data_IF_579339430658
#
_entry.id   IF_579339430658
#
_cell.length_a   1.000
_cell.length_b   1.000
_cell.length_c   1.000
_cell.angle_alpha   90.00
_cell.angle_beta   90.00
_cell.angle_gamma   90.00
#
_symmetry.space_group_name_H-M   'P 1'
#
loop_
_entity.id
_entity.type
_entity.pdbx_description
1 polymer ?
#
# COMPACT_ATOMS: atom_id res chain seq x y z
N UNK A 1 14.54 -3.74 -4.18
CA UNK A 1 13.08 -4.32 -4.66
C UNK A 1 13.70 -5.94 -5.42
N UNK A 2 14.00 -7.04 -4.32
CA UNK A 2 14.36 -8.55 -4.61
C UNK A 2 13.40 -9.54 -4.72
N UNK A 3 12.85 -10.34 -5.40
CA UNK A 3 11.87 -11.16 -5.40
C UNK A 3 12.15 -12.26 -5.29
N UNK A 4 11.67 -12.79 -4.43
CA UNK A 4 12.23 -14.39 -3.94
C UNK A 4 12.13 -15.47 -4.82
N UNK A 5 11.25 -15.45 -6.29
CA UNK A 5 11.88 -16.09 -7.21
C UNK A 5 13.28 -15.84 -7.54
N UNK A 6 13.38 -14.55 -7.64
CA UNK A 6 14.92 -14.33 -8.46
C UNK A 6 15.97 -14.15 -7.43
N UNK A 7 15.90 -14.42 -5.80
CA UNK A 7 16.52 -14.95 -5.14
C UNK A 7 17.11 -16.36 -5.23
N UNK A 8 16.10 -17.08 -5.03
CA UNK A 8 16.23 -18.34 -5.73
C UNK A 8 16.61 -18.75 -7.19
N UNK A 9 16.75 -18.45 -7.82
CA UNK A 9 16.83 -18.54 -9.18
C UNK A 9 16.17 -19.52 -10.04
N UNK A 10 14.42 -19.14 -9.78
CA UNK A 10 13.43 -20.61 -10.23
C UNK A 10 12.20 -19.68 -10.80
N UNK A 11 12.91 -18.49 -12.01
CA UNK A 11 11.66 -17.97 -12.81
C UNK A 11 10.38 -17.81 -12.21
N UNK A 12 9.33 -18.07 -13.22
CA UNK A 12 8.08 -18.17 -12.48
C UNK A 12 7.43 -18.78 -11.78
N UNK A 13 8.21 -19.75 -11.09
CA UNK A 13 7.42 -21.29 -10.66
C UNK A 13 6.47 -20.75 -9.61
N UNK A 14 6.73 -19.68 -8.58
CA UNK A 14 6.18 -19.14 -7.60
C UNK A 14 4.92 -18.78 -7.96
N UNK A 15 4.29 -17.99 -9.72
CA UNK A 15 3.49 -17.94 -10.42
C UNK A 15 2.50 -18.92 -11.00
N UNK A 16 3.38 -19.66 -11.37
CA UNK A 16 2.74 -21.41 -11.96
C UNK A 16 2.13 -21.94 -10.82
N UNK A 17 2.45 -21.65 -9.57
CA UNK A 17 1.50 -22.73 -8.17
C UNK A 17 0.61 -21.54 -7.60
N UNK A 18 0.60 -20.35 -8.06
CA UNK A 18 0.15 -19.44 -7.65
C UNK A 18 0.19 -18.66 -5.82
N UNK A 19 1.67 -18.91 -5.80
CA UNK A 19 2.25 -18.32 -5.01
C UNK A 19 2.77 -16.90 -4.76
N UNK A 20 2.50 -16.18 -3.78
CA UNK A 20 3.02 -14.94 -3.94
C UNK A 20 4.12 -14.63 -3.49
N UNK A 21 4.70 -13.97 -4.56
CA UNK A 21 6.29 -13.61 -5.08
C UNK A 21 6.47 -12.61 -3.87
N UNK A 22 6.66 -12.80 -2.66
CA UNK A 22 7.19 -11.88 -2.12
C UNK A 22 8.42 -10.75 -2.66
N UNK A 23 8.87 -9.78 -2.19
CA UNK A 23 9.92 -8.50 -2.50
C UNK A 23 10.71 -8.94 -0.78
N UNK A 24 11.67 -9.64 -0.95
CA UNK A 24 12.43 -9.67 0.18
C UNK A 24 12.92 -8.58 1.07
N UNK A 25 13.09 -7.21 0.26
CA UNK A 25 13.96 -5.84 0.94
C UNK A 25 13.03 -4.94 1.36
N UNK A 26 11.60 -5.09 1.21
CA UNK A 26 10.79 -4.30 1.45
C UNK A 26 9.34 -5.10 1.37
N UNK A 27 8.33 -4.23 2.61
CA UNK A 27 6.88 -4.94 2.35
C UNK A 27 5.92 -4.59 1.19
N UNK A 28 5.43 -5.14 0.84
CA UNK A 28 4.22 -5.36 -0.33
C UNK A 28 2.87 -4.56 0.25
N UNK A 29 2.31 -3.31 -0.08
CA UNK A 29 1.49 -2.88 -0.34
C UNK A 29 -0.16 -3.38 -0.83
N UNK A 30 -0.15 -5.41 -0.28
CA UNK A 30 -1.76 -6.18 0.05
C UNK A 30 -1.52 -6.37 1.25
N UNK A 31 -2.70 -6.94 1.60
CA UNK A 31 -3.52 -7.25 2.48
C UNK A 31 -4.52 -8.88 2.68
N UNK A 32 -4.11 -9.65 3.36
CA UNK A 32 -4.86 -10.99 3.25
C UNK A 32 -6.94 -10.28 3.16
N UNK A 33 -7.39 -10.21 2.34
CA UNK A 33 -8.97 -10.03 2.12
C UNK A 33 -9.34 -10.92 2.59
N UNK A 34 -10.44 -11.03 3.43
CA UNK A 34 -11.61 -12.17 4.17
C UNK A 34 -12.50 -12.34 2.92
N UNK A 35 -12.93 -11.90 2.42
CA UNK A 35 -13.70 -12.43 1.52
C UNK A 35 -13.36 -13.17 0.39
N UNK A 36 -11.74 -12.65 0.15
CA UNK A 36 -11.22 -13.70 -0.70
C UNK A 36 -11.12 -14.94 0.10
N UNK A 37 -10.87 -14.70 1.53
CA UNK A 37 -10.57 -16.27 2.22
C UNK A 37 -11.44 -16.97 2.07
N UNK A 38 -12.78 -16.39 2.32
CA UNK A 38 -14.00 -17.13 1.86
C UNK A 38 -14.51 -17.77 0.92
N UNK A 39 -13.88 -17.35 -0.25
CA UNK A 39 -14.19 -17.86 -1.57
C UNK A 39 -12.65 -18.61 -2.00
N UNK A 40 -11.73 -18.86 -1.13
CA UNK A 40 -10.89 -19.29 -2.01
C UNK A 40 -10.92 -20.95 -2.24
N UNK A 41 -9.73 -21.19 -3.04
CA UNK A 41 -10.15 -23.10 -2.88
C UNK A 41 -8.94 -23.65 -2.76
N UNK A 42 -7.77 -22.59 -1.65
CA UNK A 42 -6.50 -23.42 -1.41
C UNK A 42 -6.63 -24.35 -0.46
N UNK A 43 -6.79 -25.55 -0.71
CA UNK A 43 -6.48 -26.65 0.42
C UNK A 43 -6.62 -26.23 2.22
N UNK A 44 -5.46 -25.54 2.36
CA UNK A 44 -4.97 -25.31 3.41
C UNK A 44 -6.03 -24.06 4.15
N UNK A 45 -6.61 -23.56 3.39
CA UNK A 45 -7.41 -22.05 4.01
C UNK A 45 -8.73 -22.63 4.24
N UNK A 46 -9.16 -23.47 3.30
CA UNK A 46 -10.72 -24.29 2.86
C UNK A 46 -11.77 -23.56 4.06
N UNK A 47 -11.32 -23.57 5.19
CA UNK A 47 -11.69 -23.43 6.18
C UNK A 47 -11.30 -22.44 7.43
N UNK A 48 -10.74 -21.38 6.53
CA UNK A 48 -10.24 -20.33 6.94
C UNK A 48 -11.15 -19.16 7.49
N UNK A 49 -11.97 -19.61 6.73
CA UNK A 49 -13.11 -17.89 6.94
C UNK A 49 -14.02 -18.48 8.58
N UNK A 50 -14.35 -19.70 8.16
CA UNK A 50 -14.65 -20.62 9.64
C UNK A 50 -14.50 -20.65 10.56
N UNK A 51 -12.67 -20.78 10.75
CA UNK A 51 -12.13 -20.28 11.79
C UNK A 51 -12.15 -19.00 12.07
N UNK A 52 -11.46 -18.08 11.82
CA UNK A 52 -11.98 -16.55 12.12
C UNK A 52 -13.34 -16.37 12.46
N UNK A 53 -14.27 -17.08 11.87
CA UNK A 53 -15.58 -16.60 12.31
C UNK A 53 -16.55 -17.61 13.60
N UNK A 54 -15.70 -18.90 13.97
CA UNK A 54 -15.62 -19.32 15.24
C UNK A 54 -14.90 -18.49 16.13
N UNK A 55 -13.79 -17.95 15.72
CA UNK A 55 -13.41 -17.25 16.43
C UNK A 55 -13.75 -16.29 17.42
N UNK A 56 -14.20 -15.24 16.39
CA UNK A 56 -15.32 -14.22 16.66
C UNK A 56 -16.92 -14.48 17.49
N UNK A 57 -17.12 -15.35 17.28
CA UNK A 57 -18.58 -15.83 17.74
C UNK A 57 -18.13 -16.76 19.18
N UNK A 58 -17.04 -16.84 19.37
CA UNK A 58 -16.62 -16.98 20.99
C UNK A 58 -16.52 -16.06 21.40
N UNK A 59 -15.52 -14.75 20.96
CA UNK A 59 -15.49 -13.51 21.83
C UNK A 59 -17.23 -13.12 22.01
N UNK A 60 -18.20 -12.93 21.29
CA UNK A 60 -19.27 -12.40 20.80
C UNK A 60 -19.86 -13.73 22.30
N UNK A 61 -19.81 -14.44 22.55
CA UNK A 61 -20.46 -15.44 23.15
C UNK A 61 -19.88 -14.77 24.76
N UNK A 62 -19.08 -14.70 24.97
CA UNK A 62 -18.31 -14.44 26.26
C UNK A 62 -18.73 -12.88 26.50
N UNK A 63 -18.89 -11.98 25.59
CA UNK A 63 -19.64 -10.74 25.64
C UNK A 63 -20.71 -10.52 25.87
N UNK A 64 -21.84 -11.40 25.35
CA UNK A 64 -23.27 -11.85 25.37
C UNK A 64 -23.49 -12.04 27.11
N UNK A 65 -22.71 -12.74 27.80
CA UNK A 65 -22.95 -12.94 29.20
C UNK A 65 -22.37 -12.13 30.14
N UNK A 66 -21.49 -10.93 30.03
CA UNK A 66 -20.76 -9.86 30.30
C UNK A 66 -21.93 -8.89 31.04
N UNK A 67 -21.82 -8.46 32.51
CA UNK A 67 -22.93 -7.58 32.57
C UNK A 67 -21.85 -6.07 32.71
N UNK A 68 -20.99 -6.05 32.30
CA UNK A 68 -20.48 -4.57 32.48
C UNK A 68 -18.84 -4.53 32.19
N UNK A 69 -18.32 -3.62 31.84
CA UNK A 69 -16.93 -3.70 31.71
C UNK A 69 -15.21 -3.78 32.62
N UNK A 70 -15.87 -3.87 34.32
CA UNK A 70 -15.70 -4.40 34.90
C UNK A 70 -15.64 -6.48 35.23
N UNK A 71 -16.96 -6.43 34.92
CA UNK A 71 -16.80 -7.77 34.81
C UNK A 71 -16.05 -9.27 34.28
N UNK A 72 -15.48 -9.76 34.72
CA UNK A 72 -14.80 -11.28 34.13
C UNK A 72 -14.68 -11.72 32.65
N UNK A 73 -16.06 -11.57 32.50
CA UNK A 73 -16.13 -12.02 31.08
C UNK A 73 -15.65 -10.65 29.97
N UNK A 74 -15.97 -9.29 30.25
CA UNK A 74 -15.86 -8.57 29.69
C UNK A 74 -14.04 -8.60 29.48
N UNK A 75 -13.65 -8.51 30.74
CA UNK A 75 -11.72 -8.97 30.60
C UNK A 75 -11.11 -10.04 29.66
N UNK A 76 -12.29 -10.94 30.14
CA UNK A 76 -11.81 -12.01 29.07
C UNK A 76 -11.47 -11.76 27.40
N UNK A 77 -13.22 -11.27 26.68
CA UNK A 77 -12.83 -10.85 25.62
C UNK A 77 -11.77 -9.38 25.60
N UNK A 78 -11.15 -8.64 25.91
CA UNK A 78 -9.93 -8.00 25.97
C UNK A 78 -8.98 -8.65 26.07
N UNK A 79 -9.20 -9.55 26.37
CA UNK A 79 -7.62 -10.70 26.84
C UNK A 79 -7.53 -11.79 25.29
N UNK A 80 -8.75 -12.30 24.99
CA UNK A 80 -8.26 -12.65 23.57
C UNK A 80 -8.52 -11.89 22.55
N UNK A 81 -8.96 -10.70 22.20
CA UNK A 81 -8.77 -9.45 21.42
C UNK A 81 -7.50 -9.16 21.21
N UNK A 82 -6.56 -9.89 21.05
CA UNK A 82 -4.91 -9.58 20.43
C UNK A 82 -4.76 -10.10 19.80
N UNK A 83 -4.10 -9.53 18.74
CA UNK A 83 -3.24 -10.37 17.68
C UNK A 83 -2.13 -9.55 17.66
N UNK A 84 -0.81 -10.51 17.19
CA UNK A 84 -0.19 -10.11 16.74
C UNK A 84 0.77 -9.81 15.16
N UNK A 85 1.42 -9.13 14.90
CA UNK A 85 2.28 -9.08 13.39
C UNK A 85 2.71 -10.74 13.23
N UNK A 86 1.94 -11.16 12.28
CA UNK A 86 3.15 -12.55 11.55
C UNK A 86 4.16 -11.96 10.63
N UNK A 87 5.48 -12.22 11.36
CA UNK A 87 6.48 -12.39 10.98
C UNK A 87 7.23 -12.97 9.28
N UNK A 88 7.47 -12.59 8.25
CA UNK A 88 8.15 -13.58 7.15
C UNK A 88 6.85 -13.62 6.07
N UNK A 89 5.63 -12.77 6.15
CA UNK A 89 4.45 -13.19 5.12
C UNK A 89 5.15 -11.92 4.13
N UNK A 90 6.07 -10.68 4.50
CA UNK A 90 6.42 -9.54 3.15
C UNK A 90 4.94 -8.68 2.94
N UNK A 91 4.03 -8.46 3.44
CA UNK A 91 2.60 -7.68 3.73
C UNK A 91 3.04 -6.71 4.68
N UNK A 92 2.74 -5.44 4.48
CA UNK A 92 2.37 -4.17 5.31
C UNK A 92 2.90 -3.00 4.82
N UNK A 93 2.99 -1.75 5.37
CA UNK A 93 2.56 -0.11 5.41
C UNK A 93 3.95 0.15 5.58
N UNK A 94 5.33 0.28 5.22
CA UNK A 94 6.63 1.21 5.55
C UNK A 94 6.09 2.81 5.88
N UNK A 95 5.74 3.17 7.03
CA UNK A 95 6.20 4.41 7.39
C UNK A 95 6.62 4.19 9.24
N UNK A 96 6.74 3.11 9.80
CA UNK A 96 7.11 3.14 10.93
C UNK A 96 7.84 1.41 11.26
N UNK A 97 8.74 1.54 12.28
CA UNK A 97 9.69 1.12 12.97
C UNK A 97 9.09 -0.47 13.85
N UNK A 98 8.18 -0.11 13.89
CA UNK A 98 6.95 -1.62 14.52
C UNK A 98 5.48 -1.75 14.34
N UNK A 99 4.86 -3.53 13.56
CA UNK A 99 3.32 -2.85 13.41
C UNK A 99 2.79 -2.70 14.41
N UNK A 100 1.28 -1.65 14.06
CA UNK A 100 0.80 -0.68 15.27
C UNK A 100 -0.32 -1.84 15.22
N UNK A 101 -0.27 -2.61 16.32
CA UNK A 101 -0.91 -4.04 16.74
C UNK A 101 -2.30 -2.82 16.96
N UNK A 102 -3.43 -3.72 18.00
CA UNK A 102 -4.59 -2.80 18.23
C UNK A 102 -4.37 -1.79 19.42
N UNK A 103 -3.38 -1.91 20.26
CA UNK A 103 -3.60 -1.34 21.33
C UNK A 103 -4.21 -1.82 22.64
N UNK A 104 -3.59 -0.90 23.60
CA UNK A 104 -5.01 -1.23 25.02
C UNK A 104 -5.98 -0.40 25.08
N UNK A 105 -5.99 0.96 24.17
CA UNK A 105 -7.22 1.97 23.80
C UNK A 105 -8.02 1.68 23.13
N UNK A 106 -7.49 0.98 21.73
CA UNK A 106 -8.39 1.06 20.73
C UNK A 106 -8.90 -0.59 20.40
N UNK A 107 -8.28 -1.68 21.47
CA UNK A 107 -9.37 -2.79 21.86
C UNK A 107 -10.25 -2.66 22.70
N UNK A 108 -10.11 -1.83 23.49
CA UNK A 108 -11.13 -1.38 24.49
C UNK A 108 -12.45 -0.82 23.47
N UNK A 109 -12.09 0.32 22.84
CA UNK A 109 -12.70 0.53 22.37
C UNK A 109 -14.08 -0.14 21.50
N UNK A 110 -13.31 -0.98 20.77
CA UNK A 110 -13.20 -2.27 19.97
C UNK A 110 -14.53 -3.23 20.58
N UNK A 111 -14.13 -3.52 21.58
CA UNK A 111 -14.68 -4.18 22.52
C UNK A 111 -16.08 -3.98 23.32
N UNK A 112 -15.83 -2.83 23.50
CA UNK A 112 -17.12 -1.61 24.17
C UNK A 112 -17.85 -1.75 22.63
N UNK A 113 -18.11 -1.54 21.83
CA UNK A 113 -18.51 -1.12 20.81
C UNK A 113 -19.40 -2.33 19.93
N UNK A 114 -18.38 -3.43 20.38
CA UNK A 114 -19.01 -4.73 19.58
C UNK A 114 -19.97 -5.70 21.35
N UNK A 115 -19.87 -4.86 22.62
CA UNK A 115 -20.87 -5.39 23.39
C UNK A 115 -21.85 -4.33 23.10
N UNK A 116 -22.23 -3.38 22.79
CA UNK A 116 -23.18 -2.42 22.64
C UNK A 116 -24.10 -3.36 21.18
N UNK A 117 -23.46 -4.01 20.26
CA UNK A 117 -24.17 -4.02 19.40
C UNK A 117 -24.66 -5.60 19.82
N UNK A 118 -24.17 -6.48 20.49
CA UNK A 118 -24.19 -7.61 21.06
C UNK A 118 -25.64 -7.50 22.10
N UNK A 119 -25.47 -6.51 22.69
CA UNK A 119 -26.46 -6.08 23.73
C UNK A 119 -28.04 -5.65 23.28
N UNK A 120 -27.65 -5.21 21.61
CA UNK A 120 -28.96 -4.70 20.68
C UNK A 120 -29.17 -6.13 20.09
N UNK A 121 -28.76 -7.44 20.39
CA UNK A 121 -29.27 -8.69 20.14
C UNK A 121 -28.76 -9.12 18.48
N UNK A 122 -27.46 -8.48 18.04
CA UNK A 122 -26.75 -9.14 16.96
C UNK A 122 -25.57 -9.74 17.59
N UNK A 123 -25.68 -10.94 16.54
CA UNK A 123 -24.51 -11.94 17.43
C UNK A 123 -23.77 -12.38 16.31
N UNK A 124 -23.23 -11.80 15.03
CA UNK A 124 -22.60 -12.08 13.68
C UNK A 124 -21.49 -12.05 14.31
N UNK A 125 -20.65 -12.76 13.72
CA UNK A 125 -19.11 -12.51 13.89
C UNK A 125 -18.63 -11.46 13.22
N UNK A 126 -19.31 -11.23 11.70
CA UNK A 126 -19.16 -10.69 10.43
C UNK A 126 -18.73 -9.19 11.32
N UNK A 127 -19.38 -8.49 12.36
CA UNK A 127 -19.35 -7.16 13.33
C UNK A 127 -17.77 -6.79 13.18
N UNK A 128 -16.66 -8.14 13.75
CA UNK A 128 -15.54 -8.02 14.27
C UNK A 128 -14.84 -7.72 12.53
N UNK A 129 -15.32 -8.28 11.35
CA UNK A 129 -14.67 -7.79 10.03
C UNK A 129 -14.64 -6.72 9.76
N UNK A 130 -16.13 -5.60 9.78
CA UNK A 130 -16.41 -4.56 9.81
C UNK A 130 -15.95 -3.42 10.44
N UNK A 131 -15.24 -3.76 11.36
CA UNK A 131 -14.65 -2.95 12.89
C UNK A 131 -13.87 -1.44 12.12
N UNK A 132 -13.22 -2.03 10.95
CA UNK A 132 -13.06 -1.05 10.31
C UNK A 132 -13.73 0.32 9.21
N UNK A 133 -15.03 0.12 9.40
CA UNK A 133 -15.78 0.76 8.95
C UNK A 133 -16.38 1.59 10.06
N UNK A 134 -15.74 1.61 11.24
CA UNK A 134 -16.84 2.64 12.67
C UNK A 134 -15.40 3.32 13.31
N UNK A 135 -14.42 2.12 12.99
CA UNK A 135 -13.55 2.26 14.23
C UNK A 135 -12.12 3.55 13.44
N UNK A 136 -11.61 4.23 14.14
CA UNK A 136 -10.35 5.35 13.48
C UNK A 136 -9.38 4.45 14.12
N UNK A 137 -8.23 4.65 13.12
CA UNK A 137 -7.19 3.72 13.23
C UNK A 137 -7.01 2.40 12.84
N UNK A 138 -8.56 1.54 12.43
CA UNK A 138 -8.50 0.63 11.97
C UNK A 138 -8.67 0.63 10.41
N UNK A 139 -7.59 0.08 10.38
CA UNK A 139 -7.31 0.19 8.39
C UNK A 139 -6.88 -1.55 7.55
N UNK A 140 -7.03 -1.72 6.44
CA UNK A 140 -6.96 -2.99 5.86
C UNK A 140 -5.37 -3.59 6.70
N UNK A 141 -4.70 -3.00 6.50
CA UNK A 141 -3.03 -3.55 7.39
C UNK A 141 -3.83 -4.38 8.71
N UNK A 142 -4.03 -3.54 10.13
CA UNK A 142 -4.29 -3.85 10.73
C UNK A 142 -5.34 -5.56 10.97
N UNK A 143 -6.21 -5.52 10.16
CA UNK A 143 -7.08 -6.27 9.76
C UNK A 143 -6.54 -7.80 8.98
N UNK A 144 -5.65 -7.25 7.95
CA UNK A 144 -4.67 -8.24 7.68
C UNK A 144 -3.54 -9.01 8.97
N UNK A 145 -3.37 -8.02 9.50
CA UNK A 145 -2.46 -8.71 10.58
C UNK A 145 -3.33 -9.26 11.45
N UNK A 146 -4.91 -8.92 12.07
CA UNK A 146 -5.43 -10.31 12.62
C UNK A 146 -5.85 -11.46 12.13
N UNK A 147 -6.17 -11.40 9.91
CA UNK A 147 -6.52 -12.64 9.77
C UNK A 147 -5.07 -13.44 9.75
N UNK A 148 -3.99 -12.79 9.70
CA UNK A 148 -2.84 -13.28 9.23
C UNK A 148 -2.50 -14.18 10.40
N UNK A 149 -2.93 -13.51 11.80
CA UNK A 149 -2.78 -14.16 13.23
C UNK A 149 -3.64 -15.30 13.04
N UNK A 150 -4.91 -15.34 13.18
CA UNK A 150 -5.44 -16.10 13.45
C UNK A 150 -5.76 -17.75 11.78
N UNK A 151 -4.61 -17.17 10.89
CA UNK A 151 -4.31 -17.85 9.82
C UNK A 151 -3.21 -18.58 10.10
N UNK A 152 -2.13 -18.57 11.10
CA UNK A 152 -0.62 -18.81 10.80
C UNK A 152 -0.22 -19.95 10.86
N UNK A 153 -1.71 -21.13 11.67
CA UNK A 153 -1.26 -22.31 10.37
C UNK A 153 -1.48 -23.06 9.48
N UNK A 154 -2.04 -22.16 8.97
CA UNK A 154 -2.78 -22.48 7.29
C UNK A 154 -1.66 -22.00 6.43
N UNK A 155 -1.02 -20.77 6.85
CA UNK A 155 0.40 -20.07 5.90
C UNK A 155 1.24 -20.75 6.40
N UNK A 156 1.91 -21.35 7.41
CA UNK A 156 2.85 -22.16 7.72
C UNK A 156 2.74 -23.83 6.87
N UNK A 157 1.72 -24.16 6.95
CA UNK A 157 1.38 -25.63 6.39
C UNK A 157 0.78 -25.67 4.56
N UNK A 158 1.09 -24.19 4.42
CA UNK A 158 1.07 -23.52 2.59
C UNK A 158 2.55 -23.55 2.28
N UNK A 159 2.85 -23.03 3.30
CA UNK A 159 4.86 -22.43 2.48
C UNK A 159 4.94 -24.03 2.76
N UNK A 160 4.92 -24.61 3.53
CA UNK A 160 5.77 -25.77 3.63
C UNK A 160 5.29 -26.96 2.12
N UNK A 161 4.27 -27.25 1.91
CA UNK A 161 3.60 -27.56 0.42
C UNK A 161 4.39 -26.71 -0.54
N UNK A 162 4.26 -25.73 -0.65
CA UNK A 162 4.99 -24.88 -1.90
C UNK A 162 6.74 -25.23 -2.09
N UNK A 163 7.25 -25.12 -0.58
CA UNK A 163 8.53 -25.52 -0.51
C UNK A 163 8.93 -26.87 -0.89
N UNK A 164 8.30 -27.67 -0.74
CA UNK A 164 8.12 -29.13 -1.21
C UNK A 164 7.95 -29.62 -2.32
N UNK A 165 7.22 -28.59 -3.50
CA UNK A 165 6.82 -28.95 -4.64
C UNK A 165 7.51 -28.14 -5.20
N UNK A 166 8.29 -26.74 -5.06
CA UNK A 166 9.64 -26.29 -5.44
C UNK A 166 10.74 -26.67 -5.73
N UNK A 167 11.11 -27.60 -4.42
CA UNK A 167 12.55 -28.38 -3.86
C UNK A 167 13.07 -27.09 -3.36
N UNK A 168 12.38 -26.52 -2.31
CA UNK A 168 12.89 -25.26 -1.47
C UNK A 168 13.22 -25.89 -0.13
N UNK A 169 14.51 -26.75 -0.25
CA UNK A 169 15.04 -26.84 1.30
C UNK A 169 16.75 -26.77 1.07
N UNK A 170 17.11 -27.27 2.38
CA UNK A 170 19.01 -27.14 2.54
C UNK A 170 19.40 -27.78 1.72
N UNK A 171 19.03 -29.18 1.22
CA UNK A 171 19.40 -30.00 0.40
C UNK A 171 19.57 -29.38 -1.18
N UNK A 172 19.38 -28.63 -1.80
CA UNK A 172 19.03 -28.14 -2.98
C UNK A 172 19.68 -26.45 -2.91
N UNK A 173 19.41 -25.96 -1.76
CA UNK A 173 20.08 -24.65 -1.53
C UNK A 173 20.86 -24.80 -0.44
N UNK A 174 22.32 -25.42 -0.43
CA UNK A 174 22.98 -25.71 1.10
C UNK A 174 23.43 -24.21 1.30
N UNK A 175 23.62 -23.22 0.80
CA UNK A 175 24.48 -22.18 0.65
C UNK A 175 22.86 -20.91 1.83
N UNK A 176 21.97 -21.36 1.81
CA UNK A 176 21.00 -20.61 2.33
C UNK A 176 20.43 -20.89 3.45
N UNK A 177 20.04 -20.15 4.19
CA UNK A 177 20.09 -20.55 5.74
C UNK A 177 18.30 -20.40 5.88
N UNK A 178 18.32 -21.85 7.02
CA UNK A 178 16.73 -22.42 6.75
C UNK A 178 16.63 -22.57 9.12
N UNK A 179 15.60 -21.86 8.95
CA UNK A 179 14.75 -22.09 10.39
C UNK A 179 14.16 -23.41 10.27
N UNK A 180 14.47 -24.86 10.86
CA UNK A 180 13.95 -26.00 10.97
C UNK A 180 13.80 -25.74 9.27
N UNK A 181 12.44 -26.35 8.85
CA UNK A 181 11.84 -26.18 7.35
C UNK A 181 11.83 -24.85 6.55
N UNK A 182 12.23 -23.54 7.08
CA UNK A 182 11.24 -22.40 6.83
C UNK A 182 12.72 -21.67 6.16
N UNK A 183 12.98 -21.20 5.12
CA UNK A 183 13.62 -20.69 4.50
C UNK A 183 13.97 -19.13 5.24
N UNK A 184 15.05 -18.46 5.76
CA UNK A 184 15.07 -17.26 6.50
C UNK A 184 16.21 -16.06 5.13
N UNK A 185 15.00 -15.22 5.59
CA UNK A 185 15.20 -13.50 4.61
C UNK A 185 16.30 -13.21 4.95
N UNK A 186 17.18 -12.96 4.25
CA UNK A 186 18.88 -12.29 4.53
C UNK A 186 18.60 -11.01 4.67
N UNK A 187 17.58 -10.35 4.02
CA UNK A 187 17.39 -8.49 4.22
C UNK A 187 16.52 -8.21 5.46
N UNK A 188 15.86 -9.46 5.96
CA UNK A 188 14.70 -9.01 7.30
C UNK A 188 15.05 -10.06 8.78
N UNK A 189 16.02 -11.01 8.42
CA UNK A 189 16.21 -11.82 9.75
C UNK A 189 15.36 -12.94 10.05
N UNK A 190 14.10 -12.81 9.26
CA UNK A 190 12.93 -13.52 9.86
C UNK A 190 12.86 -14.64 8.62
N UNK A 191 11.95 -16.20 9.39
CA UNK A 191 11.29 -16.91 8.47
C UNK A 191 10.50 -16.40 7.07
N UNK A 192 10.30 -17.01 5.84
CA UNK A 192 10.00 -16.65 4.87
C UNK A 192 8.43 -17.47 4.83
N UNK A 193 7.31 -16.99 4.65
CA UNK A 193 5.96 -17.32 4.66
C UNK A 193 5.35 -17.29 4.03
N UNK A 194 4.84 -18.07 2.65
CA UNK A 194 4.29 -17.74 1.37
C UNK A 194 2.87 -17.93 1.64
N UNK A 195 2.16 -17.02 0.96
CA UNK A 195 0.46 -16.82 0.68
C UNK A 195 -0.08 -17.34 -0.41
N UNK A 196 -1.20 -17.59 -0.62
CA UNK A 196 -2.16 -17.78 -1.70
C UNK A 196 -1.97 -16.24 -2.77
N UNK A 197 -2.27 -16.20 -3.71
CA UNK A 197 -1.77 -14.80 -4.26
C UNK A 197 -3.72 -14.64 -4.53
N UNK A 198 -4.61 -16.28 -4.55
CA UNK A 198 -5.90 -15.92 -4.29
C UNK A 198 -6.70 -15.39 -2.88
N UNK A 199 -5.82 -15.17 -1.69
CA UNK A 199 -6.53 -14.10 -0.64
C UNK A 199 -6.11 -13.06 -0.72
N UNK A 200 -5.06 -12.65 -1.34
CA UNK A 200 -4.51 -10.90 -1.76
C UNK A 200 -4.82 -10.77 -2.03
N UNK A 201 -5.36 -9.03 -1.81
CA UNK A 201 -6.07 -7.81 -3.12
C UNK A 201 -5.20 -6.61 -2.22
N UNK A 202 -5.36 -5.57 -3.65
CA UNK A 202 -4.37 -4.22 -3.23
C UNK A 202 -4.79 -3.55 -2.14
N UNK A 203 -4.32 -2.75 -1.53
CA UNK A 203 -4.78 -1.86 -0.51
C UNK A 203 -5.70 -0.80 -1.45
N UNK A 204 -7.61 -0.61 -0.29
CA UNK A 204 -8.24 -0.02 -1.27
C UNK A 204 -7.77 1.44 -1.39
N UNK A 205 -8.13 1.68 -2.33
CA UNK A 205 -8.16 3.25 -2.53
C UNK A 205 -9.41 3.84 -2.66
N UNK A 206 -10.52 2.99 -2.28
CA UNK A 206 -12.43 2.96 -2.64
C UNK A 206 -12.73 2.23 -3.04
N UNK A 207 -12.62 0.67 -3.02
CA UNK A 207 -13.35 -0.45 -3.51
C UNK A 207 -14.21 -1.64 -2.81
N UNK A 208 -13.43 -1.80 -1.32
CA UNK A 208 -13.42 -2.68 -0.65
C UNK A 208 -14.70 -2.04 0.51
N UNK A 209 -14.95 -3.34 1.62
CA UNK A 209 -15.92 -2.79 2.90
C UNK A 209 -15.09 -1.80 3.75
N UNK A 210 -13.86 -1.44 3.88
CA UNK A 210 -13.27 -0.61 4.13
C UNK A 210 -14.00 1.00 3.45
N UNK A 211 -14.23 0.96 2.29
CA UNK A 211 -14.69 2.59 2.36
C UNK A 211 -16.35 2.29 2.05
N UNK A 212 -16.30 3.31 3.19
CA UNK A 212 -17.58 4.19 3.55
C UNK A 212 -17.89 4.83 2.65
N UNK A 213 -18.08 4.94 1.49
CA UNK A 213 -18.75 5.50 0.60
C UNK A 213 -19.34 4.73 -0.24
N UNK A 214 -18.34 3.28 -0.33
CA UNK A 214 -19.42 2.29 -1.28
C UNK A 214 -20.47 1.78 -0.53
N UNK A 215 -20.33 1.43 0.69
CA UNK A 215 -21.36 1.05 2.14
C UNK A 215 -22.64 1.76 1.78
N UNK A 216 -22.39 3.65 2.09
CA UNK A 216 -23.28 4.16 2.35
C UNK A 216 -23.99 3.95 0.68
N UNK A 217 -23.25 3.64 -0.26
CA UNK A 217 -24.11 3.26 -1.31
C UNK A 217 -25.02 1.99 -1.90
N UNK A 218 -24.19 1.02 -1.07
CA UNK A 218 -25.16 -0.23 -1.33
C UNK A 218 -26.19 -0.38 -0.02
N UNK A 219 -26.66 0.49 1.03
CA UNK A 219 -27.67 1.13 1.61
C UNK A 219 -28.45 2.43 1.50
N UNK A 220 -28.91 2.24 0.05
CA UNK A 220 -29.85 3.04 -0.01
C UNK A 220 -30.53 4.02 1.07
N UNK A 221 -31.05 3.49 1.95
CA UNK A 221 -31.65 4.23 2.94
C UNK A 221 -30.55 4.64 4.06
N UNK A 222 -29.79 4.43 4.55
CA UNK A 222 -28.50 5.31 4.84
C UNK A 222 -28.34 6.55 3.97
N UNK A 223 -28.16 6.79 2.81
CA UNK A 223 -28.33 7.57 1.74
C UNK A 223 -29.46 8.90 1.75
N UNK A 224 -30.80 8.03 1.91
CA UNK A 224 -31.89 8.58 2.39
C UNK A 224 -31.83 9.63 3.85
N UNK A 225 -31.50 8.86 4.96
CA UNK A 225 -31.63 9.08 6.36
C UNK A 225 -30.33 10.70 6.74
N UNK A 226 -29.30 9.91 5.94
CA UNK A 226 -27.94 11.38 5.68
C UNK A 226 -29.00 12.54 5.32
N UNK A 227 -29.25 13.49 6.10
CA UNK A 227 -29.93 14.75 6.37
C UNK A 227 -29.71 15.37 5.21
N UNK A 228 -30.58 15.91 4.19
CA UNK A 228 -30.34 16.54 3.21
C UNK A 228 -29.10 17.60 2.78
N UNK A 229 -28.93 18.35 4.17
CA UNK A 229 -27.31 19.10 4.42
C UNK A 229 -26.13 18.63 4.21
N UNK A 230 -26.50 17.18 5.06
CA UNK A 230 -25.54 16.08 4.78
C UNK A 230 -24.94 15.65 3.61
N UNK A 231 -25.97 15.30 3.12
CA UNK A 231 -26.15 14.50 1.64
C UNK A 231 -25.49 15.35 0.37
N UNK A 232 -25.89 17.08 0.62
CA UNK A 232 -25.13 17.50 -0.46
C UNK A 232 -23.53 17.81 -0.09
N UNK A 233 -22.90 16.98 0.93
CA UNK A 233 -21.55 17.63 1.44
C UNK A 233 -20.94 16.14 1.25
N UNK A 234 -21.47 14.86 1.71
CA UNK A 234 -21.15 14.10 2.08
C UNK A 234 -19.76 13.40 1.80
N UNK A 235 -19.78 13.58 0.20
CA UNK A 235 -18.47 13.50 -0.58
C UNK A 235 -17.33 14.11 -0.25
N UNK A 236 -17.31 15.53 0.71
CA UNK A 236 -16.21 16.32 1.03
C UNK A 236 -16.23 16.32 2.71
N UNK A 237 -16.96 15.35 3.15
CA UNK A 237 -16.57 14.99 4.80
C UNK A 237 -15.09 14.01 4.69
N UNK A 238 -14.79 14.58 5.31
CA UNK A 238 -13.68 14.08 5.61
C UNK A 238 -14.08 12.47 6.53
N UNK A 239 -13.02 11.72 6.26
CA UNK A 239 -13.46 10.18 6.75
C UNK A 239 -13.79 9.98 8.49
N UNK A 240 -13.09 10.59 9.24
CA UNK A 240 -13.26 10.33 10.93
C UNK A 240 -15.10 10.64 10.95
N UNK A 241 -15.50 11.86 10.12
CA UNK A 241 -16.63 12.28 10.54
C UNK A 241 -17.44 11.03 9.94
N UNK A 242 -17.45 10.42 8.69
CA UNK A 242 -18.19 9.24 8.30
C UNK A 242 -18.01 8.56 8.84
N UNK A 243 -17.19 7.96 9.68
CA UNK A 243 -16.94 6.97 10.94
C UNK A 243 -17.56 6.99 12.12
N UNK A 244 -17.78 8.45 12.94
CA UNK A 244 -18.48 8.85 13.82
C UNK A 244 -19.55 8.63 13.04
N UNK A 245 -20.10 9.14 12.13
CA UNK A 245 -21.87 8.73 11.70
C UNK A 245 -22.57 7.25 11.45
N UNK A 246 -21.44 6.76 11.31
CA UNK A 246 -21.62 5.04 10.65
C UNK A 246 -21.95 4.65 12.25
N UNK A 247 -20.46 4.85 13.34
CA UNK A 247 -21.08 4.60 14.36
C UNK A 247 -22.62 4.84 15.18
N UNK A 248 -22.44 6.33 15.14
CA UNK A 248 -23.83 6.62 15.70
C UNK A 248 -25.01 6.32 15.57
N UNK A 249 -25.21 6.05 14.33
CA UNK A 249 -26.45 5.80 13.30
C UNK A 249 -26.80 4.55 12.58
N UNK A 250 -25.82 3.71 12.42
CA UNK A 250 -25.93 2.38 11.86
C UNK A 250 -25.78 1.58 12.86
N UNK A 251 -24.88 0.97 13.85
CA UNK A 251 -24.34 0.62 14.75
C UNK A 251 -25.83 0.06 15.83
N UNK A 252 -25.96 1.40 16.14
CA UNK A 252 -27.42 1.74 17.11
C UNK A 252 -28.73 1.15 16.52
N UNK A 253 -28.51 1.00 15.25
CA UNK A 253 -30.26 0.44 14.75
C UNK A 253 -29.59 -0.91 14.12
N UNK A 254 -30.38 -1.94 14.69
CA UNK A 254 -30.26 -3.44 14.29
C UNK A 254 -30.39 -3.81 13.19
N UNK A 255 -31.77 -3.05 12.45
CA UNK A 255 -32.50 -3.25 11.21
C UNK A 255 -30.97 -3.10 10.37
N UNK A 256 -30.85 -1.68 10.31
CA UNK A 256 -29.27 -1.12 9.70
C UNK A 256 -28.30 -2.06 9.47
N UNK A 257 -27.70 -1.86 10.73
CA UNK A 257 -26.75 -3.23 11.11
C UNK A 257 -26.72 -4.68 10.16
N UNK A 258 -27.84 -5.29 11.00
CA UNK A 258 -28.37 -6.66 10.11
C UNK A 258 -28.00 -6.97 8.77
N UNK A 259 -29.19 -5.40 7.56
CA UNK A 259 -28.86 -5.54 6.68
C UNK A 259 -27.57 -5.12 6.30
N UNK A 260 -26.61 -4.70 6.74
CA UNK A 260 -25.16 -4.08 6.73
C UNK A 260 -24.74 -5.21 6.30
N UNK A 261 -24.42 -6.25 7.84
CA UNK A 261 -23.91 -7.59 7.61
C UNK A 261 -23.92 -8.43 6.04
N UNK A 262 -25.78 -8.78 5.75
CA UNK A 262 -26.09 -9.39 5.01
C UNK A 262 -25.14 -9.32 4.07
N UNK A 263 -25.02 -7.69 3.17
CA UNK A 263 -25.50 -7.42 2.27
C UNK A 263 -23.60 -7.56 1.97
N UNK A 264 -22.48 -7.42 3.28
CA UNK A 264 -21.09 -7.96 3.64
C UNK A 264 -21.05 -9.43 3.38
N UNK A 265 -22.16 -10.48 3.79
CA UNK A 265 -21.68 -11.77 3.32
C UNK A 265 -22.08 -12.11 2.07
N UNK A 266 -23.20 -11.42 1.27
CA UNK A 266 -23.56 -12.08 0.22
C UNK A 266 -22.54 -11.31 -1.00
N UNK A 267 -21.33 -10.34 -0.62
CA UNK A 267 -20.95 -9.88 -1.43
C UNK A 267 -19.56 -10.35 -1.93
N UNK A 268 -18.71 -10.41 -3.43
CA UNK A 268 -18.00 -11.27 -4.17
C UNK A 268 -17.11 -10.05 -4.03
N UNK A 269 -15.88 -10.55 -3.92
CA UNK A 269 -14.63 -9.57 -4.35
C UNK A 269 -13.66 -10.36 -5.39
N UNK A 270 -13.75 -9.61 -6.23
CA UNK A 270 -12.77 -9.95 -7.57
C UNK A 270 -11.41 -10.55 -7.40
N UNK A 271 -10.57 -11.43 -7.82
CA UNK A 271 -9.22 -11.71 -7.67
C UNK A 271 -8.53 -10.64 -8.20
N UNK A 272 -7.26 -10.00 -7.07
CA UNK A 272 -6.66 -9.36 -7.69
C UNK A 272 -4.95 -10.16 -8.72
N UNK A 273 -5.46 -9.48 -10.22
CA UNK A 273 -4.76 -9.74 -11.39
C UNK A 273 -2.95 -9.13 -11.10
N UNK A 274 -2.83 -10.79 -10.83
CA UNK A 274 -0.83 -11.18 -10.32
C UNK A 274 -0.38 -10.41 -11.74
N UNK A 275 -1.35 -11.08 -12.69
CA UNK A 275 -0.31 -11.28 -14.09
C UNK A 275 -0.25 -9.60 -14.72
N UNK A 276 -1.10 -9.25 -14.38
CA UNK A 276 -1.50 -7.52 -15.16
C UNK A 276 -0.67 -6.43 -13.85
N UNK A 277 -0.55 -7.08 -12.98
CA UNK A 277 -0.10 -6.51 -11.63
C UNK A 277 -0.61 -4.75 -11.85
N UNK A 278 -1.79 -4.10 -11.62
CA UNK A 278 -2.25 -3.07 -11.47
C UNK A 278 -1.13 -2.18 -10.57
N UNK A 279 -1.15 -3.19 -9.71
CA UNK A 279 0.38 -1.92 -8.71
C UNK A 279 1.84 -1.88 -9.11
N UNK A 280 1.81 -2.75 -10.31
CA UNK A 280 3.00 -2.70 -10.74
C UNK A 280 4.29 -3.17 -10.07
N UNK A 281 4.46 -3.82 -9.04
CA UNK A 281 5.47 -4.12 -8.02
C UNK A 281 6.04 -5.26 -8.52
N UNK A 282 5.47 -6.17 -9.56
CA UNK A 282 6.32 -7.20 -9.64
C UNK A 282 7.12 -7.12 -11.55
N UNK A 283 6.28 -6.00 -11.96
CA UNK A 283 6.96 -5.40 -12.89
C UNK A 283 8.37 -4.66 -12.54
N UNK A 284 7.94 -3.76 -11.69
CA UNK A 284 9.51 -2.55 -11.32
C UNK A 284 10.55 -3.71 -10.27
N UNK A 285 9.73 -4.76 -9.60
CA UNK A 285 11.23 -5.64 -9.28
C UNK A 285 11.59 -6.43 -10.34
N UNK A 286 11.07 -6.73 -11.25
CA UNK A 286 11.88 -7.57 -12.55
C UNK A 286 12.40 -6.61 -13.14
N UNK A 287 11.75 -5.21 -13.36
CA UNK A 287 12.95 -3.94 -14.16
C UNK A 287 14.54 -3.88 -13.23
N UNK A 288 14.22 -3.85 -11.75
CA UNK A 288 15.33 -3.48 -10.63
C UNK A 288 16.53 -4.68 -10.59
N UNK A 289 16.32 -5.81 -11.02
CA UNK A 289 17.21 -6.81 -11.17
C UNK A 289 17.88 -7.16 -12.34
N UNK A 290 17.08 -6.23 -13.11
CA UNK A 290 17.43 -6.29 -14.59
C UNK A 290 18.93 -4.70 -15.16
N UNK A 291 18.68 -4.16 -14.05
CA UNK A 291 19.28 -2.91 -13.64
C UNK A 291 20.84 -3.15 -13.15
N UNK A 292 22.12 -3.16 -14.01
CA UNK A 292 22.87 -3.65 -13.58
C UNK A 292 23.60 -2.03 -12.88
N UNK A 293 24.49 -2.27 -11.40
CA UNK A 293 24.95 -0.92 -11.10
C UNK A 293 25.74 -0.31 -11.82
N UNK A 294 26.34 -1.28 -12.61
CA UNK A 294 27.19 -0.23 -13.63
C UNK A 294 26.47 0.42 -14.84
N UNK A 295 24.93 0.44 -14.69
CA UNK A 295 24.39 1.29 -15.83
C UNK A 295 23.91 2.44 -14.99
N UNK A 296 24.00 2.28 -13.57
CA UNK A 296 23.41 3.30 -12.99
C UNK A 296 24.54 4.26 -12.99
N UNK A 297 26.00 3.98 -12.77
CA UNK A 297 26.67 4.72 -11.83
C UNK A 297 28.04 5.25 -12.48
N UNK A 298 27.65 6.90 -12.33
CA UNK A 298 28.92 7.46 -12.88
C UNK A 298 29.92 7.85 -11.35
N UNK A 299 31.45 7.70 -12.13
CA UNK A 299 31.98 7.92 -10.91
C UNK A 299 31.97 8.62 -9.63
N UNK A 300 31.88 8.16 -8.24
CA UNK A 300 31.88 9.35 -7.49
C UNK A 300 32.49 10.37 -7.41
N UNK A 301 31.78 11.54 -7.37
CA UNK A 301 32.48 12.67 -7.12
C UNK A 301 31.84 13.72 -5.92
N UNK A 302 32.78 13.30 -5.12
CA UNK A 302 32.49 14.25 -4.11
C UNK A 302 32.15 15.49 -3.40
N UNK A 303 32.41 16.44 -4.31
CA UNK A 303 32.82 17.56 -4.49
C UNK A 303 31.28 17.83 -5.02
N UNK A 304 30.46 17.07 -5.59
CA UNK A 304 29.39 17.24 -6.14
C UNK A 304 27.80 18.23 -4.94
N UNK A 305 26.96 18.54 -5.28
CA UNK A 305 26.29 19.06 -3.96
C UNK A 305 24.98 18.10 -4.48
N UNK A 306 24.03 17.93 -3.26
CA UNK A 306 23.38 17.48 -3.49
C UNK A 306 21.86 17.75 -4.75
N UNK A 307 21.84 18.99 -4.70
CA UNK A 307 21.28 19.37 -6.35
C UNK A 307 22.09 18.53 -7.76
N UNK A 308 23.26 18.71 -7.70
CA UNK A 308 23.79 18.41 -8.94
C UNK A 308 23.71 17.08 -9.18
N UNK A 309 23.92 15.84 -7.79
CA UNK A 309 23.80 14.36 -8.18
C UNK A 309 22.09 14.54 -7.84
N UNK A 310 20.96 15.10 -7.28
CA UNK A 310 20.02 14.79 -7.93
C UNK A 310 19.22 15.11 -9.05
N UNK A 311 19.53 15.96 -9.74
CA UNK A 311 19.85 16.33 -11.34
C UNK A 311 20.09 15.36 -12.22
N UNK A 312 21.24 14.84 -11.91
CA UNK A 312 21.52 13.53 -12.54
C UNK A 312 21.23 12.22 -12.41
N UNK A 313 20.22 12.06 -11.84
CA UNK A 313 19.42 10.83 -11.09
C UNK A 313 18.28 11.01 -12.15
N UNK A 314 17.49 12.37 -12.10
CA UNK A 314 16.44 12.60 -12.68
C UNK A 314 16.77 12.70 -13.99
N UNK A 315 18.15 13.18 -14.63
CA UNK A 315 18.13 13.01 -16.42
C UNK A 315 18.36 11.22 -16.81
N UNK A 316 18.95 10.30 -15.42
CA UNK A 316 19.06 9.02 -15.45
C UNK A 316 17.54 8.85 -15.88
N UNK A 317 16.84 8.91 -15.15
CA UNK A 317 15.21 8.30 -14.91
C UNK A 317 14.74 8.85 -16.25
N UNK A 318 15.23 9.61 -17.02
CA UNK A 318 14.22 10.61 -17.94
C UNK A 318 15.00 9.63 -18.86
N UNK A 319 16.30 9.33 -19.39
CA UNK A 319 16.89 8.69 -20.35
C UNK A 319 16.31 7.36 -19.96
N UNK A 320 16.51 6.41 -19.04
CA UNK A 320 15.80 5.07 -18.74
C UNK A 320 14.18 4.88 -19.48
N UNK A 321 13.59 6.07 -19.74
CA UNK A 321 11.89 5.89 -19.46
C UNK A 321 12.20 6.25 -21.01
N UNK A 322 13.01 7.36 -21.94
CA UNK A 322 13.03 7.40 -23.55
C UNK A 322 13.72 7.04 -23.79
N UNK A 323 14.67 5.78 -23.62
CA UNK A 323 15.68 4.65 -24.23
C UNK A 323 15.83 4.14 -24.09
N UNK A 324 15.31 3.05 -23.03
CA UNK A 324 15.42 1.64 -22.31
C UNK A 324 14.78 1.49 -21.88
N UNK A 325 13.18 1.32 -22.60
CA UNK A 325 12.27 0.80 -22.57
C UNK A 325 11.48 0.93 -21.05
N UNK A 326 12.09 1.58 -19.68
CA UNK A 326 11.37 1.99 -18.81
C UNK A 326 9.54 2.60 -19.22
N UNK A 327 9.53 3.07 -20.27
CA UNK A 327 8.26 3.98 -20.40
C UNK A 327 7.07 2.66 -19.85
N UNK A 328 7.54 1.48 -20.51
CA UNK A 328 6.48 0.31 -20.55
C UNK A 328 6.29 0.09 -18.51
N UNK A 329 6.61 0.38 -18.03
CA UNK A 329 6.70 0.23 -16.70
C UNK A 329 5.19 0.79 -16.13
N UNK A 330 5.46 2.33 -16.90
CA UNK A 330 4.09 3.56 -16.41
C UNK A 330 2.70 3.00 -16.97
N UNK A 331 2.77 1.97 -17.69
CA UNK A 331 1.56 1.33 -19.29
C UNK A 331 0.94 0.01 -18.15
N UNK A 332 0.11 -0.18 -18.21
CA UNK A 332 -0.81 -1.50 -18.20
C UNK A 332 -0.51 -2.04 -20.01
N UNK A 333 -0.77 -3.41 -19.58
CA UNK A 333 -0.51 -4.53 -21.31
C UNK A 333 -1.85 -3.43 -22.52
N UNK A 334 -2.55 -3.24 -21.72
CA UNK A 334 -3.61 -2.50 -22.44
C UNK A 334 -3.20 -1.00 -23.00
N UNK A 335 -2.04 -0.48 -22.36
CA UNK A 335 -1.70 0.68 -22.29
C UNK A 335 -2.78 1.67 -22.07
N UNK A 336 -2.69 1.29 -20.72
CA UNK A 336 -3.72 2.24 -19.74
C UNK A 336 -2.38 2.96 -19.17
N UNK A 337 -2.37 4.27 -18.98
CA UNK A 337 -1.38 4.80 -17.53
C UNK A 337 -1.43 4.17 -16.16
N UNK A 338 -0.47 3.84 -15.93
CA UNK A 338 -0.69 3.60 -14.15
C UNK A 338 -0.68 5.02 -13.39
N UNK A 339 -0.99 4.63 -12.20
CA UNK A 339 -1.25 5.14 -11.17
C UNK A 339 0.51 5.97 -11.00
N UNK A 340 0.51 7.12 -10.56
CA UNK A 340 1.63 8.27 -10.13
C UNK A 340 2.82 7.75 -9.01
N UNK A 341 2.05 7.13 -8.45
CA UNK A 341 2.69 6.05 -7.64
C UNK A 341 4.04 5.10 -7.90
N UNK A 342 3.39 4.84 -9.70
CA UNK A 342 4.14 3.70 -9.70
C UNK A 342 5.63 4.51 -10.32
N UNK A 343 5.54 6.08 -10.80
CA UNK A 343 6.68 6.74 -11.84
C UNK A 343 7.66 6.90 -10.30
N UNK A 344 6.98 7.64 -9.08
CA UNK A 344 7.71 7.50 -8.01
C UNK A 344 8.30 6.69 -7.22
N UNK A 345 7.83 5.02 -7.18
CA UNK A 345 8.90 3.93 -7.27
C UNK A 345 10.12 3.65 -8.03
N UNK A 346 9.63 3.95 -9.17
CA UNK A 346 10.82 3.46 -10.51
C UNK A 346 11.86 4.66 -10.18
N UNK A 347 11.26 5.62 -9.60
CA UNK A 347 12.47 6.96 -9.49
C UNK A 347 13.43 6.70 -8.15
N UNK A 348 12.40 5.84 -7.31
CA UNK A 348 12.90 5.67 -5.85
C UNK A 348 14.42 4.65 -6.00
N UNK A 349 13.93 3.54 -6.88
CA UNK A 349 14.37 2.34 -7.37
C UNK A 349 16.26 2.94 -7.80
N UNK A 350 15.78 4.27 -8.61
CA UNK A 350 17.24 4.44 -9.09
C UNK A 350 17.89 5.57 -8.61
N UNK A 351 16.88 6.21 -7.66
CA UNK A 351 17.48 7.33 -6.56
C UNK A 351 18.46 6.44 -5.79
N UNK A 352 18.13 5.37 -5.48
CA UNK A 352 18.88 4.95 -4.35
C UNK A 352 20.15 4.41 -4.58
N UNK A 353 20.24 3.69 -6.10
CA UNK A 353 21.31 3.26 -6.01
C UNK A 353 22.74 4.50 -6.19
N UNK A 354 21.93 5.56 -6.80
CA UNK A 354 22.72 7.10 -7.01
C UNK A 354 23.37 7.48 -5.41
N UNK A 355 22.19 7.62 -4.35
CA UNK A 355 22.13 8.09 -3.22
C UNK A 355 23.38 7.46 -2.51
N UNK A 356 22.90 6.36 -2.47
CA UNK A 356 23.70 4.66 -1.72
C UNK A 356 25.43 5.38 -2.02
N UNK A 357 25.86 5.47 -3.58
CA UNK A 357 27.12 5.35 -4.50
C UNK A 357 27.75 6.83 -3.52
N UNK A 358 26.79 7.89 -3.41
CA UNK A 358 27.57 9.40 -3.24
C UNK A 358 27.06 9.49 -2.06
N UNK A 359 26.57 8.66 -0.89
CA UNK A 359 26.67 8.60 0.73
C UNK A 359 25.78 9.78 0.84
N UNK A 360 24.28 10.07 0.45
CA UNK A 360 23.36 11.44 -0.09
C UNK A 360 22.41 10.20 1.42
N UNK A 361 21.58 10.97 1.96
CA UNK A 361 20.34 10.43 2.62
C UNK A 361 19.69 10.66 2.04
N UNK A 362 18.44 9.29 1.50
CA UNK A 362 17.16 9.67 0.43
C UNK A 362 16.17 9.39 1.41
N UNK A 363 15.05 10.31 1.26
CA UNK A 363 13.97 10.59 2.21
C UNK A 363 12.62 10.83 1.39
N UNK A 364 11.88 9.25 1.09
CA UNK A 364 10.96 9.57 0.19
C UNK A 364 9.42 10.10 0.59
N UNK A 365 8.79 10.67 0.45
CA UNK A 365 7.30 10.81 1.27
C UNK A 365 7.45 12.29 2.53
N UNK A 366 8.79 12.92 2.47
CA UNK A 366 8.77 13.58 4.12
C UNK A 366 7.60 14.46 4.21
N UNK A 367 6.83 14.52 5.34
CA UNK A 367 5.93 15.27 5.44
C UNK A 367 6.15 16.11 6.60
N UNK A 368 6.97 17.01 6.74
CA UNK A 368 7.55 18.42 7.54
C UNK A 368 6.45 19.38 7.30
N UNK A 369 5.45 19.34 6.76
CA UNK A 369 4.99 20.70 6.33
C UNK A 369 3.52 20.13 5.63
N UNK A 370 2.79 21.52 4.79
CA UNK A 370 1.14 21.30 4.77
C UNK A 370 1.31 20.01 3.29
N UNK A 371 2.05 18.80 3.61
CA UNK A 371 2.03 17.62 2.85
C UNK A 371 3.03 16.83 2.58
N UNK A 372 3.28 16.04 2.09
CA UNK A 372 4.29 15.25 2.09
C UNK A 372 4.90 15.69 0.37
N UNK A 373 5.81 15.49 0.73
CA UNK A 373 7.28 16.08 -0.91
C UNK A 373 7.43 14.86 -1.14
N UNK A 374 7.54 14.60 -2.51
CA UNK A 374 7.71 13.16 -3.13
C UNK A 374 9.10 12.59 -3.12
N UNK A 375 9.97 13.01 -2.97
CA UNK A 375 11.29 12.56 -2.75
C UNK A 375 12.48 14.13 -1.70
N UNK A 376 12.84 13.82 -1.17
CA UNK A 376 14.08 14.65 -0.45
C UNK A 376 15.82 14.26 -0.30
N UNK A 377 16.49 14.70 -1.11
CA UNK A 377 17.79 13.60 -0.77
C UNK A 377 18.83 15.30 0.17
N UNK A 378 19.74 14.48 0.84
CA UNK A 378 20.01 15.78 1.98
C UNK A 378 21.72 15.00 2.22
N UNK A 379 22.40 15.98 2.59
CA UNK A 379 24.13 15.78 3.16
C UNK A 379 24.42 17.01 4.31
N UNK A 380 23.71 16.87 5.37
CA UNK A 380 23.73 17.11 6.05
C UNK A 380 22.63 18.32 5.96
N UNK A 381 22.76 18.87 7.12
CA UNK A 381 21.48 19.68 7.44
C UNK A 381 21.22 20.85 6.17
N UNK A 382 22.53 21.73 5.80
CA UNK A 382 22.39 22.93 5.00
C UNK A 382 22.05 22.43 3.39
N UNK A 383 22.24 21.28 3.44
CA UNK A 383 22.84 21.05 1.56
C UNK A 383 21.26 19.63 1.56
N UNK A 384 19.78 20.48 1.25
CA UNK A 384 18.68 19.63 1.02
C UNK A 384 18.48 19.46 -0.84
N UNK A 385 18.07 19.11 -1.25
CA UNK A 385 16.97 19.07 -2.32
C UNK A 385 15.93 18.53 -2.75
N UNK A 386 15.03 18.79 -3.11
CA UNK A 386 13.60 18.32 -3.44
C UNK A 386 13.43 18.19 -4.75
N UNK A 387 12.33 16.77 -4.76
CA UNK A 387 12.12 16.24 -5.89
C UNK A 387 10.63 16.46 -5.94
N UNK A 388 9.79 16.75 -6.77
CA UNK A 388 8.16 16.90 -7.12
C UNK A 388 8.07 16.20 -8.30
N UNK A 389 7.51 15.01 -8.20
CA UNK A 389 7.08 14.40 -9.57
C UNK A 389 5.18 14.18 -9.79
N UNK A 390 5.21 14.77 -11.49
CA UNK A 390 4.13 15.26 -11.58
C UNK A 390 3.42 14.15 -12.92
N UNK A 391 2.95 13.67 -12.89
CA UNK A 391 2.24 13.01 -14.46
C UNK A 391 1.46 13.82 -15.11
N UNK A 392 1.62 14.03 -16.05
CA UNK A 392 0.29 14.88 -17.24
C UNK A 392 -1.10 14.56 -17.06
N UNK A 393 -1.31 13.24 -17.11
CA UNK A 393 -2.61 12.55 -16.94
C UNK A 393 -3.47 13.09 -15.57
N UNK A 394 -2.36 13.65 -14.58
CA UNK A 394 -3.20 14.12 -13.14
C UNK A 394 -3.59 15.75 -13.26
N UNK A 395 -4.07 15.97 -14.25
CA UNK A 395 -4.08 17.09 -14.91
C UNK A 395 -4.41 18.18 -13.77
N UNK A 396 -5.00 18.07 -13.35
CA UNK A 396 -5.75 19.68 -11.89
C UNK A 396 -4.42 19.56 -11.10
N UNK A 397 -3.48 18.65 -11.10
CA UNK A 397 -2.26 18.74 -10.08
C UNK A 397 -1.43 19.49 -10.21
N UNK A 398 -0.90 19.30 -12.33
CA UNK A 398 0.01 19.63 -12.62
C UNK A 398 0.34 21.55 -12.32
N UNK A 399 -0.64 22.09 -12.56
CA UNK A 399 -0.35 23.60 -12.21
C UNK A 399 0.02 23.81 -10.72
N UNK A 400 -0.95 23.16 -10.01
CA UNK A 400 -1.08 23.40 -8.60
C UNK A 400 0.39 23.00 -8.07
N UNK A 401 1.42 21.82 -8.40
CA UNK A 401 2.14 21.79 -7.67
C UNK A 401 3.61 22.39 -7.96
N UNK A 402 3.48 23.37 -9.07
CA UNK A 402 4.36 24.06 -9.16
C UNK A 402 4.08 25.46 -8.31
N UNK A 403 2.78 25.99 -8.91
CA UNK A 403 2.96 26.77 -8.14
C UNK A 403 2.41 27.29 -6.52
N UNK A 404 2.01 25.92 -5.51
CA UNK A 404 1.77 26.00 -3.89
C UNK A 404 2.19 25.03 -3.73
N UNK A 405 2.76 23.74 -4.54
CA UNK A 405 2.91 22.56 -3.16
C UNK A 405 5.01 22.86 -2.97
N UNK A 406 5.34 23.06 -4.10
CA UNK A 406 7.05 23.48 -3.95
C UNK A 406 7.47 24.68 -2.94
N UNK A 407 6.39 25.53 -3.21
CA UNK A 407 7.38 26.78 -2.37
C UNK A 407 6.56 26.74 -1.17
N UNK A 408 5.50 25.81 -0.69
CA UNK A 408 5.38 25.03 0.99
C UNK A 408 6.75 24.23 1.24
N UNK A 409 6.60 23.47 0.47
CA UNK A 409 7.98 22.62 1.01
C UNK A 409 9.05 23.22 0.92
N UNK A 410 9.23 23.96 0.04
CA UNK A 410 10.89 24.59 0.09
C UNK A 410 10.46 25.70 1.59
N UNK A 411 9.70 26.15 2.11
CA UNK A 411 9.74 26.99 3.56
C UNK A 411 10.02 25.47 4.46
N UNK A 412 9.43 24.43 4.24
CA UNK A 412 8.60 23.87 5.45
C UNK A 412 10.43 22.96 5.53
N UNK A 413 11.25 22.84 4.36
CA UNK A 413 12.66 22.06 4.66
C UNK A 413 13.76 23.36 4.50
N UNK A 414 13.47 24.32 4.55
CA UNK A 414 14.26 25.47 4.41
C UNK A 414 15.45 25.11 3.30
N UNK A 415 14.99 24.93 2.25
CA UNK A 415 16.07 24.77 0.67
C UNK A 415 15.17 25.46 -0.28
N UNK A 416 15.95 26.17 -1.10
CA UNK A 416 16.02 26.62 -2.68
C UNK A 416 16.08 25.19 -3.98
N UNK A 417 16.74 24.25 -3.32
CA UNK A 417 16.63 23.10 -4.36
C UNK A 417 15.84 22.79 -4.66
N UNK A 418 15.22 22.87 -6.17
CA UNK A 418 13.57 22.17 -6.35
C UNK A 418 14.00 21.98 -7.43
N UNK A 419 13.47 20.78 -7.62
CA UNK A 419 13.15 19.82 -9.14
C UNK A 419 12.00 19.89 -9.63
N UNK A 420 11.07 19.91 -10.18
CA UNK A 420 10.15 19.60 -10.83
C UNK A 420 9.69 18.67 -12.13
N UNK A 421 9.81 17.38 -11.72
CA UNK A 421 9.70 16.10 -12.60
C UNK A 421 8.20 16.22 -13.34
N UNK A 422 8.71 16.06 -14.16
CA UNK A 422 7.20 16.17 -14.88
C UNK A 422 7.38 14.91 -16.34
N UNK A 423 6.41 13.84 -16.10
CA UNK A 423 5.95 12.67 -16.85
C UNK A 423 4.57 12.69 -18.19
N UNK A 424 5.44 12.78 -19.50
CA UNK A 424 4.16 12.79 -19.94
C UNK A 424 3.98 11.62 -20.73
N UNK A 425 2.83 10.67 -19.89
CA UNK A 425 2.37 10.12 -19.96
C UNK A 425 0.73 10.36 -21.44
N UNK A 426 0.48 11.20 -22.11
CA UNK A 426 -0.56 10.89 -22.65
C UNK A 426 -1.43 12.07 -22.05
N UNK A 427 -0.95 13.12 -21.38
CA UNK A 427 -1.82 14.13 -20.69
C UNK A 427 -2.54 15.22 -21.60
N UNK A 428 -3.25 16.21 -21.32
CA UNK A 428 -4.17 17.51 -22.06
C UNK A 428 -2.75 18.46 -22.80
N UNK A 429 -2.54 18.43 -23.84
CA UNK A 429 -1.35 19.31 -24.49
C UNK A 429 -1.95 20.97 -24.00
N UNK A 430 -3.20 21.49 -23.89
CA UNK A 430 -3.30 22.89 -23.15
C UNK A 430 -3.19 22.83 -21.55
N UNK A 431 -2.92 21.87 -20.85
CA UNK A 431 -2.40 21.87 -19.58
C UNK A 431 -1.10 21.67 -19.54
N UNK A 432 -0.43 21.37 -20.35
CA UNK A 432 1.07 21.27 -20.62
C UNK A 432 1.59 22.97 -20.88
N UNK A 433 1.16 23.02 -21.63
CA UNK A 433 0.97 24.80 -22.16
C UNK A 433 0.55 25.68 -20.97
N UNK A 434 -0.62 25.43 -20.45
CA UNK A 434 -0.31 26.23 -19.01
C UNK A 434 0.28 25.90 -17.80
N UNK A 435 0.86 24.32 -17.74
CA UNK A 435 2.14 24.70 -17.00
C UNK A 435 3.25 25.55 -17.09
N UNK A 436 4.21 25.09 -18.50
CA UNK A 436 4.72 26.24 -19.31
C UNK A 436 4.29 27.34 -18.82
N UNK A 437 3.49 27.76 -19.08
CA UNK A 437 2.95 29.44 -19.39
C UNK A 437 3.09 29.80 -17.98
N UNK A 438 2.43 28.83 -16.93
CA UNK A 438 2.83 29.44 -15.25
C UNK A 438 4.32 29.10 -15.04
N UNK A 439 5.13 28.12 -15.52
CA UNK A 439 6.63 28.30 -15.19
C UNK A 439 7.43 28.95 -15.67
N UNK A 440 7.10 29.89 -16.92
CA UNK A 440 7.51 31.27 -17.66
C UNK A 440 7.70 32.49 -16.44
N UNK A 441 6.49 31.82 -16.21
CA UNK A 441 5.90 33.27 -14.91
C UNK A 441 7.32 33.49 -13.87
N UNK A 442 7.89 32.37 -13.22
CA UNK A 442 8.83 32.38 -12.60
C UNK A 442 10.59 32.70 -12.91
N UNK A 443 10.33 33.36 -14.63
CA UNK A 443 11.71 33.65 -15.06
C UNK A 443 11.92 35.11 -14.34
N UNK A 444 12.93 35.09 -13.30
CA UNK A 444 13.59 35.94 -12.52
C UNK A 444 13.67 36.30 -10.98
N UNK A 445 12.71 35.01 -10.83
CA UNK A 445 12.57 34.85 -9.29
C UNK A 445 13.79 33.86 -8.89
N UNK A 446 14.09 34.50 -7.80
CA UNK A 446 15.43 33.82 -6.96
C UNK A 446 15.14 31.90 -6.58
N UNK A 447 14.16 31.61 -6.87
CA UNK A 447 13.40 30.16 -6.32
C UNK A 447 12.57 29.90 -7.36
N UNK A 448 13.17 29.53 -8.90
CA UNK A 448 12.60 29.21 -9.86
C UNK A 448 13.39 27.31 -9.78
N UNK A 449 12.38 26.89 -9.23
CA UNK A 449 12.90 25.33 -9.56
C UNK A 449 13.24 24.91 -10.97
N UNK A 450 14.28 23.68 -10.80
CA UNK A 450 14.51 22.88 -12.39
C UNK A 450 13.40 22.16 -12.75
N UNK A 451 12.97 22.29 -13.99
CA UNK A 451 12.22 21.54 -14.63
C UNK A 451 12.66 20.87 -15.36
N UNK A 452 12.58 19.34 -15.65
CA UNK A 452 12.79 17.67 -16.26
C UNK A 452 11.95 17.69 -16.74
N UNK A 453 11.35 17.58 -18.12
CA UNK A 453 10.08 17.13 -18.40
C UNK A 453 10.60 15.62 -19.71
N UNK A 454 9.66 14.22 -19.17
CA UNK A 454 10.43 13.36 -19.80
C UNK A 454 9.02 12.88 -20.51
N UNK A 455 9.78 12.81 -21.50
CA UNK A 455 8.56 11.78 -22.95
C UNK A 455 8.48 10.48 -22.39
N UNK A 456 7.17 9.66 -21.71
CA UNK A 456 6.90 8.43 -21.59
C UNK A 456 6.06 8.23 -22.78
N UNK A 457 5.55 8.92 -23.89
CA UNK A 457 4.65 8.00 -24.71
C UNK A 457 5.08 7.00 -25.17
N UNK A 458 4.07 5.71 -24.84
CA UNK A 458 4.93 4.29 -25.88
C UNK A 458 4.78 5.05 -27.45
N UNK A 459 5.72 4.28 -28.26
CA UNK A 459 6.52 4.55 -29.49
C UNK A 459 6.48 3.21 -30.12
N UNK A 460 5.61 3.40 -31.02
CA UNK A 460 5.92 2.07 -32.37
C UNK A 460 7.63 1.32 -32.47
N UNK A 461 7.48 0.02 -32.41
CA UNK A 461 8.72 -0.09 -33.08
C UNK A 461 9.52 0.64 -33.71
N UNK A 462 11.17 1.32 -34.27
CA UNK A 462 11.26 1.59 -34.69
C UNK A 462 11.17 0.73 -36.75
N UNK A 463 11.32 -0.37 -36.62
CA UNK A 463 11.02 -1.12 -37.51
C UNK A 463 9.50 -1.10 -38.36
N UNK A 464 8.67 0.25 -37.65
CA UNK A 464 7.51 0.15 -38.08
C UNK A 464 7.68 1.37 -38.98
N UNK A 465 8.44 2.43 -39.18
CA UNK A 465 8.91 3.91 -39.64
C UNK A 465 9.44 3.52 -40.94
#
# INVERSE_FOLDING_TARGET
MILLSTYLNIGNKLNSVKAFDQILDLDANYFININRVKDTNVKEFKNGYKKINDYFKNIGLILKHSKGQSDRFYKEAIKKFNFHEVNGIGLGYSKGSKGSGFGKELTQKIINDAKVIIDAGTEDPEIFHLIGLFEDNVGPDRLSDMFATLLEDEIKQYTKRIYKQLGINKENYPELEFEGEFLINPYKENIILLLPQDILHELPIAKDWDDIDRVCREIEKIKNDINTLVKKNWSKIGSIYKKSYIRENIISDKMLLNRLINEYKESKVEEYDFEKDPLGLSVLAVYQSKLKQEDLIEDIDKNKTTFQITKDICERFKYQIENKKASQILYTDDLKPRKEKIAQQLFLCIADAYCKANNLDLSPECNIGRGPVDFKTSKGDKDKTLVEIKLTTNSGQLVHGLEVQLEEYSKAEETRNLIYLVIDNGGSKKKIEAMYKTYDKFAGYKKKPYLIFVNAIPKDSASKY
#
